data_IF_099057802845
#
_entry.id   IF_099057802845
#
_cell.length_a   1.000
_cell.length_b   1.000
_cell.length_c   1.000
_cell.angle_alpha   90.00
_cell.angle_beta   90.00
_cell.angle_gamma   90.00
#
_symmetry.space_group_name_H-M   'P 1'
#
loop_
_entity.id
_entity.type
_entity.pdbx_description
1 polymer ?
#
# COMPACT_ATOMS: atom_id res chain seq x y z
N UNK A 1 21.67 -25.59 -20.76
CA UNK A 1 22.60 -24.09 -20.50
C UNK A 1 23.25 -24.33 -19.14
N UNK A 2 22.05 -25.11 -17.91
CA UNK A 2 22.99 -25.48 -16.79
C UNK A 2 23.35 -26.59 -16.90
N UNK A 3 22.96 -27.45 -17.05
CA UNK A 3 23.96 -29.06 -17.27
C UNK A 3 25.14 -28.82 -18.33
N UNK A 4 24.94 -28.10 -19.59
CA UNK A 4 25.51 -28.08 -20.36
C UNK A 4 26.98 -27.28 -19.67
N UNK A 5 27.17 -26.58 -18.27
CA UNK A 5 28.20 -25.80 -17.83
C UNK A 5 28.49 -26.61 -16.59
N UNK A 6 27.39 -27.69 -16.32
CA UNK A 6 28.64 -28.61 -15.29
C UNK A 6 28.89 -29.47 -16.00
N UNK A 7 28.46 -30.17 -17.12
CA UNK A 7 29.39 -30.83 -18.42
C UNK A 7 30.75 -30.20 -18.39
N UNK A 8 30.73 -29.24 -19.23
CA UNK A 8 31.98 -28.57 -19.28
C UNK A 8 32.84 -28.43 -18.34
N UNK A 9 32.70 -28.13 -17.03
CA UNK A 9 33.26 -28.08 -15.92
C UNK A 9 33.89 -29.51 -15.60
N UNK A 10 32.82 -30.32 -15.94
CA UNK A 10 33.32 -31.71 -15.48
C UNK A 10 34.06 -32.24 -16.58
N UNK A 11 34.27 -32.21 -17.63
CA UNK A 11 34.99 -32.05 -18.58
C UNK A 11 36.71 -31.37 -18.68
N UNK A 12 36.43 -30.11 -18.22
CA UNK A 12 37.79 -29.77 -17.77
C UNK A 12 38.55 -30.12 -16.73
N UNK A 13 37.72 -30.81 -15.21
CA UNK A 13 38.19 -31.10 -13.77
C UNK A 13 38.28 -33.10 -14.29
N UNK A 14 38.18 -33.20 -15.11
CA UNK A 14 38.03 -34.95 -15.61
C UNK A 14 39.31 -35.32 -15.47
N UNK A 15 40.28 -34.53 -15.35
CA UNK A 15 41.90 -34.96 -15.75
C UNK A 15 42.30 -35.01 -14.56
N UNK A 16 41.66 -34.46 -13.16
CA UNK A 16 42.32 -34.16 -11.82
C UNK A 16 41.30 -35.18 -11.14
N UNK A 17 39.97 -35.85 -11.29
CA UNK A 17 38.77 -36.43 -10.42
C UNK A 17 39.27 -37.79 -9.76
N UNK A 18 39.77 -37.81 -8.34
CA UNK A 18 40.00 -38.71 -7.59
C UNK A 18 38.57 -38.77 -7.45
N UNK A 19 37.34 -39.83 -8.07
CA UNK A 19 36.72 -40.87 -7.21
C UNK A 19 35.11 -39.99 -6.96
N UNK A 20 34.25 -41.10 -6.85
CA UNK A 20 32.58 -40.47 -6.81
C UNK A 20 32.42 -39.37 -5.56
N UNK A 21 32.82 -38.47 -5.09
CA UNK A 21 32.78 -37.46 -3.62
C UNK A 21 33.00 -36.44 -4.73
N UNK A 22 34.12 -36.35 -5.49
CA UNK A 22 33.89 -34.86 -6.27
C UNK A 22 32.66 -34.36 -7.04
N UNK A 23 32.39 -35.34 -7.41
CA UNK A 23 31.03 -35.40 -8.50
C UNK A 23 29.82 -34.78 -7.57
N UNK A 24 29.42 -35.36 -6.51
CA UNK A 24 28.52 -34.88 -5.33
C UNK A 24 28.74 -33.32 -5.12
N UNK A 25 30.41 -33.66 -4.80
CA UNK A 25 30.44 -31.87 -4.29
C UNK A 25 29.93 -30.71 -5.65
N UNK A 26 30.58 -31.09 -6.72
CA UNK A 26 30.67 -30.56 -7.85
C UNK A 26 28.89 -30.05 -8.18
N UNK A 27 27.93 -30.94 -8.06
CA UNK A 27 26.32 -31.16 -7.78
C UNK A 27 26.03 -29.54 -6.97
N UNK A 28 26.88 -29.80 -5.88
CA UNK A 28 26.10 -29.73 -4.76
C UNK A 28 26.50 -27.89 -4.97
N UNK A 29 27.41 -27.74 -5.08
CA UNK A 29 28.42 -26.05 -5.73
C UNK A 29 27.34 -25.56 -6.97
N UNK A 30 27.16 -26.37 -7.61
CA UNK A 30 26.22 -25.63 -8.92
C UNK A 30 24.70 -25.28 -8.18
N UNK A 31 24.50 -25.93 -7.30
CA UNK A 31 23.14 -25.52 -7.24
C UNK A 31 23.53 -24.45 -6.41
N UNK A 32 24.10 -24.19 -5.54
CA UNK A 32 24.23 -22.99 -4.37
C UNK A 32 24.67 -21.97 -5.21
N UNK A 33 25.91 -22.13 -6.21
CA UNK A 33 25.47 -20.78 -7.02
C UNK A 33 23.95 -20.13 -7.76
N UNK A 34 23.49 -21.20 -8.21
CA UNK A 34 22.59 -20.92 -8.95
C UNK A 34 21.60 -20.35 -8.02
N UNK A 35 21.38 -20.75 -6.74
CA UNK A 35 20.61 -20.19 -5.54
C UNK A 35 21.25 -18.68 -5.47
N UNK A 36 22.34 -18.54 -4.90
CA UNK A 36 22.90 -17.91 -5.00
C UNK A 36 22.63 -16.23 -6.23
N UNK A 37 22.59 -16.97 -7.27
CA UNK A 37 22.63 -16.19 -8.53
C UNK A 37 21.01 -15.26 -8.33
N UNK A 38 20.23 -16.50 -8.46
CA UNK A 38 18.62 -16.49 -8.37
C UNK A 38 18.20 -15.05 -6.70
N UNK A 39 19.32 -15.02 -5.70
CA UNK A 39 18.59 -14.48 -4.84
C UNK A 39 19.31 -12.65 -4.88
N UNK A 40 20.35 -12.52 -5.45
CA UNK A 40 21.54 -11.28 -6.01
C UNK A 40 20.27 -10.74 -6.96
N UNK A 41 19.20 -11.53 -7.85
CA UNK A 41 18.19 -10.60 -8.98
C UNK A 41 17.16 -10.04 -7.84
N UNK A 42 16.67 -10.69 -6.87
CA UNK A 42 15.78 -10.66 -5.93
C UNK A 42 16.24 -9.60 -5.22
N UNK A 43 17.28 -9.51 -4.71
CA UNK A 43 17.96 -8.32 -4.02
C UNK A 43 17.96 -6.69 -4.49
N UNK A 44 17.96 -6.94 -5.83
CA UNK A 44 18.16 -5.98 -6.92
C UNK A 44 16.60 -5.23 -7.03
N UNK A 45 15.21 -6.27 -6.98
CA UNK A 45 13.89 -5.70 -6.98
C UNK A 45 13.48 -5.12 -5.87
N UNK A 46 14.13 -5.80 -4.80
CA UNK A 46 13.99 -5.58 -3.20
C UNK A 46 14.39 -4.11 -3.16
N UNK A 47 15.53 -3.50 -3.63
CA UNK A 47 16.75 -2.72 -3.76
C UNK A 47 15.50 -1.33 -4.62
N UNK A 48 15.52 -1.39 -5.42
CA UNK A 48 14.46 -0.86 -6.82
C UNK A 48 12.80 -0.86 -6.15
N UNK A 49 12.57 -1.67 -5.37
CA UNK A 49 11.38 -1.39 -4.71
C UNK A 49 11.26 -0.16 -3.52
N UNK A 50 12.59 -0.32 -2.35
CA UNK A 50 12.46 0.61 -1.98
C UNK A 50 13.11 1.78 -1.87
N UNK A 51 13.80 2.28 -3.09
CA UNK A 51 14.04 3.27 -3.97
C UNK A 51 12.45 3.74 -4.62
N UNK A 52 11.55 3.10 -5.18
CA UNK A 52 10.26 3.91 -5.72
C UNK A 52 9.91 3.97 -4.96
N UNK A 53 9.25 2.93 -3.70
CA UNK A 53 8.53 3.97 -2.60
C UNK A 53 8.81 5.08 -1.73
N UNK A 54 10.29 5.27 -2.07
CA UNK A 54 10.91 6.93 -1.33
C UNK A 54 10.64 8.34 -2.64
N UNK A 55 10.48 7.79 -3.58
CA UNK A 55 10.63 8.66 -4.79
C UNK A 55 9.42 8.92 -5.38
N UNK A 56 8.47 8.26 -5.59
CA UNK A 56 7.68 8.41 -6.12
C UNK A 56 6.07 8.24 -5.44
N UNK A 57 4.80 9.03 -5.53
CA UNK A 57 3.29 9.36 -5.24
C UNK A 57 2.57 8.18 -5.45
N UNK A 58 2.31 7.32 -4.45
CA UNK A 58 1.21 5.86 -4.02
C UNK A 58 0.41 5.97 -5.26
N UNK A 59 -0.22 7.31 -6.04
CA UNK A 59 -1.18 6.89 -7.20
C UNK A 59 -0.51 6.42 -8.07
N UNK A 60 0.92 6.43 -9.19
CA UNK A 60 1.63 5.89 -10.05
C UNK A 60 1.82 4.41 -9.69
N UNK A 61 1.34 3.66 -9.06
CA UNK A 61 1.54 2.16 -9.28
C UNK A 61 0.44 0.97 -8.20
N UNK A 62 -0.72 1.36 -9.06
CA UNK A 62 -1.85 -0.02 -8.61
C UNK A 62 -1.22 -1.53 -8.64
N UNK A 63 -0.18 -1.71 -8.41
CA UNK A 63 -0.03 -3.19 -8.40
C UNK A 63 1.76 -3.06 -7.20
N UNK A 64 1.84 -2.12 -6.43
CA UNK A 64 2.80 -1.84 -6.09
C UNK A 64 3.23 -3.41 -4.70
N UNK A 65 2.07 -3.03 -3.91
CA UNK A 65 1.93 -4.69 -2.65
C UNK A 65 1.23 -5.55 -3.38
N UNK A 66 0.94 -5.93 -4.76
CA UNK A 66 1.01 -7.30 -5.62
C UNK A 66 2.80 -8.09 -5.53
N UNK A 67 3.21 -6.21 -5.93
CA UNK A 67 4.80 -7.18 -6.49
C UNK A 67 5.47 -6.99 -5.46
N UNK A 68 5.50 -6.37 -4.10
CA UNK A 68 5.56 -6.58 -2.51
C UNK A 68 5.72 -7.88 -2.45
N UNK A 69 4.25 -8.36 -2.23
CA UNK A 69 3.85 -9.71 -1.90
C UNK A 69 4.58 -11.22 -2.40
N UNK A 70 4.28 -10.58 -3.99
CA UNK A 70 5.17 -11.58 -4.84
C UNK A 70 6.82 -11.89 -4.01
N UNK A 71 7.51 -10.36 -4.70
CA UNK A 71 8.65 -10.65 -3.75
C UNK A 71 9.15 -11.62 -2.67
N UNK A 72 8.37 -11.07 -1.58
CA UNK A 72 8.35 -11.66 -0.45
C UNK A 72 8.10 -13.52 -0.58
N UNK A 73 6.95 -13.84 -1.48
CA UNK A 73 6.75 -15.38 -1.37
C UNK A 73 8.40 -15.71 -2.21
N UNK A 74 8.98 -14.96 -3.04
CA UNK A 74 10.20 -15.73 -3.34
C UNK A 74 11.26 -15.85 -2.58
N UNK A 75 11.64 -14.49 -1.60
CA UNK A 75 12.82 -14.68 -0.57
C UNK A 75 12.03 -16.02 0.53
N UNK A 76 11.20 -15.43 1.12
CA UNK A 76 10.84 -16.89 1.63
C UNK A 76 11.03 -18.22 1.39
N UNK A 77 10.47 -18.60 -0.19
CA UNK A 77 10.48 -19.54 -0.87
C UNK A 77 12.01 -20.02 -1.08
N UNK A 78 12.99 -19.17 -1.07
CA UNK A 78 14.91 -19.30 -1.11
C UNK A 78 14.97 -19.98 0.42
N UNK A 79 14.39 -19.22 1.49
CA UNK A 79 14.55 -19.38 3.11
C UNK A 79 14.44 -20.94 3.36
N UNK A 80 13.33 -21.14 3.14
CA UNK A 80 12.95 -22.02 3.31
C UNK A 80 13.02 -23.62 2.93
N UNK A 81 14.37 -23.17 1.08
CA UNK A 81 14.79 -24.10 0.41
C UNK A 81 16.07 -24.20 1.23
N UNK A 82 16.79 -23.52 1.92
CA UNK A 82 17.93 -23.63 2.58
C UNK A 82 17.70 -24.17 4.06
N UNK A 83 16.38 -23.90 4.83
CA UNK A 83 16.61 -24.36 6.27
C UNK A 83 17.00 -25.56 6.48
N UNK A 84 17.44 -25.77 7.10
CA UNK A 84 18.46 -26.99 7.59
C UNK A 84 19.87 -27.45 6.83
N UNK A 85 19.43 -27.71 5.30
CA UNK A 85 20.56 -27.90 4.36
C UNK A 85 21.87 -27.41 4.95
N UNK A 86 22.13 -26.20 5.32
CA UNK A 86 24.04 -25.91 5.36
C UNK A 86 24.44 -26.94 7.26
N UNK A 87 23.57 -27.39 8.23
CA UNK A 87 23.69 -28.23 8.92
C UNK A 87 24.37 -29.50 8.43
N UNK A 88 23.33 -29.91 7.58
CA UNK A 88 23.58 -31.13 6.75
C UNK A 88 25.11 -31.34 5.99
N UNK A 89 24.87 -30.35 4.83
CA UNK A 89 26.44 -29.85 4.64
C UNK A 89 27.94 -29.80 5.33
N UNK A 90 27.40 -29.24 6.72
CA UNK A 90 28.16 -29.02 7.40
C UNK A 90 28.89 -30.37 8.58
N UNK A 91 27.60 -31.16 8.82
CA UNK A 91 27.80 -32.77 8.79
C UNK A 91 28.53 -33.71 7.99
N UNK A 92 28.59 -32.97 6.75
CA UNK A 92 28.84 -34.01 5.77
C UNK A 92 30.14 -33.70 5.80
N UNK A 93 30.90 -32.40 5.74
CA UNK A 93 31.96 -31.62 5.48
C UNK A 93 32.59 -32.25 7.24
N UNK A 94 32.32 -32.58 7.91
CA UNK A 94 32.87 -33.06 9.31
C UNK A 94 33.36 -34.72 9.34
N UNK A 95 32.61 -35.32 8.69
CA UNK A 95 32.82 -36.49 8.19
C UNK A 95 33.98 -37.28 7.28
N UNK A 96 33.95 -36.37 6.26
CA UNK A 96 34.76 -36.57 5.13
C UNK A 96 36.10 -35.63 5.60
N UNK A 97 36.14 -35.21 6.27
CA UNK A 97 37.47 -34.39 6.52
C UNK A 97 38.81 -35.15 7.26
N UNK A 98 38.50 -36.04 6.49
CA UNK A 98 39.93 -37.65 6.32
C UNK A 98 40.87 -37.05 5.11
N UNK A 99 40.25 -36.63 4.34
CA UNK A 99 40.38 -36.24 3.40
C UNK A 99 40.73 -34.74 2.72
N UNK A 100 41.45 -33.64 3.51
CA UNK A 100 41.56 -32.48 3.80
C UNK A 100 41.25 -31.44 2.91
N UNK A 101 41.39 -32.14 1.33
CA UNK A 101 41.22 -30.95 0.09
C UNK A 101 39.71 -30.60 0.05
N UNK A 102 38.71 -32.41 0.12
CA UNK A 102 37.17 -32.41 -0.04
C UNK A 102 36.80 -31.95 1.29
N UNK A 103 37.42 -31.86 2.41
CA UNK A 103 36.61 -31.46 3.33
C UNK A 103 36.82 -29.34 3.23
N UNK A 104 37.78 -29.09 2.78
CA UNK A 104 37.76 -27.97 2.46
C UNK A 104 36.73 -27.53 1.55
N UNK A 105 36.43 -28.25 0.33
CA UNK A 105 35.64 -27.67 -0.82
C UNK A 105 33.82 -27.56 -0.02
N UNK A 106 33.94 -28.39 0.74
CA UNK A 106 32.38 -29.04 1.34
C UNK A 106 32.27 -27.57 2.31
N UNK A 107 33.59 -27.13 3.18
CA UNK A 107 33.45 -26.23 4.43
C UNK A 107 32.53 -24.85 2.91
N UNK A 108 33.85 -24.52 2.34
CA UNK A 108 33.42 -23.40 1.26
C UNK A 108 31.87 -23.17 1.08
N UNK A 109 31.45 -24.51 0.00
CA UNK A 109 29.92 -24.11 0.36
C UNK A 109 28.93 -24.11 1.53
N UNK A 110 29.40 -24.25 2.28
CA UNK A 110 28.52 -24.45 3.85
C UNK A 110 28.60 -22.75 4.17
N UNK A 111 29.72 -22.07 3.48
CA UNK A 111 30.25 -20.95 3.82
C UNK A 111 29.04 -19.85 3.23
N UNK A 112 29.30 -20.51 1.49
CA UNK A 112 28.24 -19.65 0.63
C UNK A 112 26.74 -19.84 0.87
N UNK A 113 26.34 -21.21 1.62
CA UNK A 113 25.06 -21.23 1.80
C UNK A 113 24.26 -20.42 3.51
N UNK A 114 25.70 -19.86 3.73
CA UNK A 114 25.20 -19.04 5.48
C UNK A 114 25.28 -17.97 5.08
N UNK A 115 26.11 -17.39 3.95
CA UNK A 115 25.99 -16.51 3.74
C UNK A 115 24.49 -16.02 2.79
N UNK A 116 24.28 -16.92 1.92
CA UNK A 116 22.96 -16.66 1.12
C UNK A 116 21.63 -16.59 2.10
N UNK A 117 21.75 -17.23 3.15
CA UNK A 117 20.56 -17.50 4.37
C UNK A 117 20.56 -16.18 4.86
N UNK A 118 22.20 -15.48 5.07
CA UNK A 118 21.81 -14.17 5.95
C UNK A 118 21.24 -12.67 4.80
N UNK A 119 21.54 -13.20 3.60
CA UNK A 119 21.13 -12.26 2.63
C UNK A 119 19.35 -12.55 2.39
N UNK A 120 19.08 -13.49 2.35
CA UNK A 120 17.75 -13.32 2.56
C UNK A 120 16.95 -12.58 3.57
N UNK A 121 17.39 -12.87 4.62
CA UNK A 121 17.20 -12.40 6.00
C UNK A 121 17.14 -10.95 5.77
N UNK A 122 18.11 -10.18 5.65
CA UNK A 122 18.00 -8.48 5.26
C UNK A 122 17.44 -8.21 4.20
N UNK A 123 17.35 -8.93 3.15
CA UNK A 123 16.13 -8.78 2.14
C UNK A 123 15.05 -8.68 2.45
N UNK A 124 14.80 -9.68 3.70
CA UNK A 124 13.11 -9.86 4.32
C UNK A 124 12.62 -8.22 5.18
N UNK A 125 13.87 -7.71 5.89
CA UNK A 125 14.17 -6.57 6.38
C UNK A 125 13.80 -5.36 5.96
N UNK A 126 14.55 -5.44 4.22
CA UNK A 126 14.02 -4.23 3.66
C UNK A 126 13.08 -4.09 3.35
N UNK A 127 12.36 -5.29 2.54
CA UNK A 127 11.17 -5.40 1.84
C UNK A 127 10.15 -5.22 3.48
N UNK A 128 10.33 -5.33 4.26
CA UNK A 128 9.19 -5.13 5.28
C UNK A 128 9.06 -3.38 5.87
N UNK A 129 10.37 -3.10 5.64
CA UNK A 129 10.32 -1.84 5.96
C UNK A 129 9.81 -0.70 4.99
N UNK A 130 10.39 -1.04 3.78
CA UNK A 130 9.63 -0.20 2.57
C UNK A 130 8.00 -0.38 2.44
N UNK A 131 7.48 -1.92 2.99
CA UNK A 131 5.96 -2.14 2.92
C UNK A 131 5.48 -1.18 3.87
N UNK A 132 5.51 -0.92 5.18
CA UNK A 132 5.58 -0.34 6.16
C UNK A 132 5.53 1.52 5.56
N UNK A 133 6.71 1.98 5.33
CA UNK A 133 6.82 2.93 4.57
C UNK A 133 5.49 3.54 3.47
N UNK A 134 5.28 2.74 2.30
CA UNK A 134 4.13 2.50 1.59
C UNK A 134 2.79 2.94 2.07
N UNK A 135 2.79 1.88 2.74
CA UNK A 135 1.29 2.14 3.49
C UNK A 135 1.27 3.59 4.73
N UNK A 136 2.43 3.98 5.36
CA UNK A 136 2.32 5.37 5.56
C UNK A 136 2.06 6.74 4.59
N UNK A 137 2.82 6.35 3.74
CA UNK A 137 2.41 7.37 2.39
C UNK A 137 1.27 7.28 2.06
N UNK A 138 0.57 6.45 1.50
CA UNK A 138 -0.62 5.75 1.20
C UNK A 138 -1.85 6.14 2.10
N UNK A 139 -1.51 6.39 3.53
CA UNK A 139 -2.57 6.87 4.32
C UNK A 139 -2.36 8.05 4.69
N UNK A 140 -1.38 9.13 4.64
CA UNK A 140 -1.04 10.54 4.50
C UNK A 140 -1.68 11.24 3.09
N UNK A 141 -1.70 10.11 2.02
CA UNK A 141 -2.26 11.05 0.73
C UNK A 141 -3.67 10.84 1.30
N UNK A 142 -3.99 9.52 1.27
CA UNK A 142 -5.72 9.20 1.80
C UNK A 142 -6.26 10.73 2.66
N UNK A 143 -5.17 10.75 3.76
CA UNK A 143 -6.25 11.67 4.38
C UNK A 143 -5.69 13.40 3.79
N UNK A 144 -4.94 13.39 3.13
CA UNK A 144 -4.96 14.80 2.05
C UNK A 144 -5.75 15.02 1.23
N UNK A 145 -6.13 13.53 0.42
CA UNK A 145 -7.81 14.00 -0.13
C UNK A 145 -8.59 14.13 0.38
N UNK A 146 -8.91 13.41 1.56
CA UNK A 146 -10.17 13.71 2.86
C UNK A 146 -9.83 15.49 3.25
N UNK A 147 -8.79 15.98 3.46
CA UNK A 147 -8.83 17.25 3.79
C UNK A 147 -9.29 18.06 2.55
N UNK A 148 -8.75 18.08 1.15
CA UNK A 148 -9.53 18.32 0.21
C UNK A 148 -10.81 18.07 0.28
N UNK A 149 -11.43 17.15 0.45
CA UNK A 149 -12.69 17.20 0.48
C UNK A 149 -13.56 17.35 2.10
N UNK A 150 -12.57 17.69 2.52
CA UNK A 150 -13.40 18.82 3.66
C UNK A 150 -13.63 20.33 3.54
N UNK A 151 -13.04 20.80 2.66
CA UNK A 151 -12.89 22.15 2.51
C UNK A 151 -14.01 21.86 1.21
N UNK A 152 -14.58 20.75 0.20
CA UNK A 152 -15.41 21.26 -0.31
C UNK A 152 -16.64 21.03 0.66
N UNK A 153 -16.93 20.03 1.37
CA UNK A 153 -17.93 19.20 2.08
C UNK A 153 -18.13 20.94 3.02
N UNK A 154 -17.43 21.33 3.60
CA UNK A 154 -17.65 22.97 4.37
C UNK A 154 -19.12 23.58 3.37
N UNK A 155 -18.22 23.87 2.55
CA UNK A 155 -19.15 24.87 1.49
C UNK A 155 -20.38 23.69 1.04
N UNK A 156 -20.67 22.89 0.77
CA UNK A 156 -22.20 22.24 0.81
C UNK A 156 -22.79 22.23 2.05
N UNK A 157 -21.98 21.76 3.10
CA UNK A 157 -22.69 21.75 4.52
C UNK A 157 -23.03 23.26 4.86
N UNK A 158 -22.61 24.12 4.46
CA UNK A 158 -23.24 25.75 4.75
C UNK A 158 -24.29 25.80 3.49
N UNK A 159 -24.28 25.47 2.15
CA UNK A 159 -25.31 25.52 1.56
C UNK A 159 -27.04 24.35 1.93
N UNK A 160 -26.52 23.54 2.29
CA UNK A 160 -27.56 22.31 3.15
C UNK A 160 -28.03 23.10 4.30
N UNK A 161 -26.94 23.88 5.45
CA UNK A 161 -27.33 24.60 6.08
C UNK A 161 -28.49 26.11 5.79
N UNK A 162 -28.56 26.32 4.92
CA UNK A 162 -29.27 27.40 4.63
C UNK A 162 -30.23 26.83 3.53
N UNK A 163 -30.33 25.71 2.67
CA UNK A 163 -31.70 25.37 2.10
C UNK A 163 -32.70 24.61 3.10
N UNK A 164 -32.21 24.23 4.68
CA UNK A 164 -33.13 23.01 5.64
C UNK A 164 -33.88 24.09 5.73
N UNK A 165 -33.95 25.79 6.60
CA UNK A 165 -35.11 26.43 6.73
C UNK A 165 -36.05 27.23 5.53
N UNK A 166 -35.54 27.16 4.06
CA UNK A 166 -36.33 27.27 2.98
C UNK A 166 -36.90 25.88 2.72
N UNK A 167 -36.63 24.74 2.92
CA UNK A 167 -37.77 23.59 2.93
C UNK A 167 -38.26 23.60 3.96
N UNK A 168 -38.78 23.79 5.08
CA UNK A 168 -39.82 23.93 6.14
C UNK A 168 -40.60 25.05 5.57
N UNK A 169 -40.27 26.59 5.07
CA UNK A 169 -41.13 27.30 4.31
C UNK A 169 -41.78 26.54 3.44
N UNK A 170 -41.05 25.50 2.34
CA UNK A 170 -41.96 24.98 1.33
C UNK A 170 -42.64 24.00 1.54
N UNK A 171 -42.60 23.27 2.44
CA UNK A 171 -43.36 22.14 3.09
C UNK A 171 -44.63 22.90 3.81
N UNK A 172 -44.32 23.60 4.71
CA UNK A 172 -46.13 24.39 5.16
C UNK A 172 -46.26 24.88 4.30
N UNK A 173 -45.79 25.57 3.22
CA UNK A 173 -47.09 26.01 1.74
C UNK A 173 -47.15 24.62 1.05
N UNK A 174 -46.83 23.53 1.35
CA UNK A 174 -47.44 22.09 0.42
C UNK A 174 -48.28 21.81 1.16
N UNK A 175 -49.09 21.85 2.53
CA UNK A 175 -49.88 21.22 3.20
C UNK A 175 -51.32 22.27 2.89
N UNK A 176 -52.26 22.03 2.72
CA UNK A 176 -53.56 22.31 3.15
C UNK A 176 -53.65 22.51 4.52
N UNK A 177 -53.15 23.49 5.05
CA UNK A 177 -53.53 23.94 6.65
C UNK A 177 -53.97 25.28 6.70
N UNK A 178 -54.88 25.61 7.54
CA UNK A 178 -55.39 26.77 7.96
C UNK A 178 -54.74 27.71 8.53
N UNK A 179 -54.09 28.64 8.27
CA UNK A 179 -53.16 29.76 8.50
C UNK A 179 -53.84 30.31 9.98
N UNK A 180 -53.04 30.53 10.91
CA UNK A 180 -53.36 31.05 12.24
C UNK A 180 -53.92 32.07 11.81
N UNK A 181 -55.17 33.07 12.64
CA UNK A 181 -55.79 33.95 12.59
C UNK A 181 -57.14 33.60 11.29
N UNK A 182 -57.11 32.78 10.44
CA UNK A 182 -58.37 32.00 10.23
C UNK A 182 -59.34 31.43 11.16
N UNK A 183 -60.32 32.46 11.74
CA UNK A 183 -61.95 32.33 12.53
C UNK A 183 -62.64 31.48 12.00
N UNK A 184 -63.20 30.32 11.73
CA UNK A 184 -64.30 29.35 11.13
C UNK A 184 -65.29 30.79 10.15
N UNK A 185 -65.45 31.62 11.01
CA UNK A 185 -66.83 32.40 10.34
C UNK A 185 -66.61 33.68 9.61
N UNK A 186 -65.59 33.84 9.36
CA UNK A 186 -65.09 35.56 8.59
C UNK A 186 -64.71 35.00 7.30
N UNK A 187 -65.29 35.84 6.61
CA UNK A 187 -65.03 35.97 4.91
C UNK A 187 -63.77 36.25 4.45
N UNK A 188 -62.90 34.98 3.73
CA UNK A 188 -61.23 35.19 3.56
C UNK A 188 -61.18 36.96 3.18
N UNK A 189 -60.77 38.16 3.88
CA UNK A 189 -60.44 39.01 4.05
C UNK A 189 -58.63 39.26 3.64
N UNK A 190 -58.17 40.09 3.36
CA UNK A 190 -56.84 40.78 3.27
C UNK A 190 -56.21 41.00 4.72
N UNK A 191 -57.15 41.42 5.17
CA UNK A 191 -57.04 42.03 6.90
C UNK A 191 -56.62 40.63 8.00
N UNK A 192 -57.47 39.32 7.85
CA UNK A 192 -57.31 38.37 8.24
C UNK A 192 -55.76 37.69 8.15
N UNK A 193 -55.30 37.49 6.95
CA UNK A 193 -54.18 37.12 6.47
C UNK A 193 -52.84 38.22 6.18
N UNK A 194 -53.17 39.10 6.26
CA UNK A 194 -52.02 40.18 6.44
C UNK A 194 -51.18 40.24 7.28
N UNK A 195 -50.73 39.34 8.90
CA UNK A 195 -49.84 38.92 9.81
C UNK A 195 -49.30 37.82 9.37
N UNK A 196 -50.20 36.95 8.63
CA UNK A 196 -49.26 35.69 8.39
C UNK A 196 -48.44 35.87 7.56
N UNK A 197 -48.67 37.06 6.06
CA UNK A 197 -48.13 37.49 5.04
C UNK A 197 -46.77 37.85 5.74
N UNK A 198 -46.79 38.96 6.20
CA UNK A 198 -45.88 39.59 7.24
C UNK A 198 -44.94 39.03 7.71
N UNK A 199 -45.00 38.17 8.73
CA UNK A 199 -44.10 37.04 9.68
C UNK A 199 -43.48 36.45 8.26
N UNK A 200 -43.95 35.83 7.30
CA UNK A 200 -43.21 35.01 6.16
C UNK A 200 -42.67 35.93 5.30
N UNK A 201 -42.93 37.51 5.13
CA UNK A 201 -42.23 38.25 4.17
C UNK A 201 -40.96 38.50 4.90
N UNK A 202 -40.98 39.04 6.31
CA UNK A 202 -40.19 39.02 7.13
C UNK A 202 -38.69 38.03 7.72
N UNK A 203 -39.22 36.80 6.92
CA UNK A 203 -38.36 35.72 7.36
C UNK A 203 -37.53 35.44 5.80
N UNK A 204 -38.03 35.40 4.26
CA UNK A 204 -37.68 35.54 3.85
C UNK A 204 -36.84 36.41 3.35
N UNK A 205 -36.80 37.44 3.68
CA UNK A 205 -35.97 39.00 3.76
C UNK A 205 -34.78 38.76 5.00
N UNK A 206 -34.96 37.94 5.92
CA UNK A 206 -33.73 38.01 6.63
C UNK A 206 -32.65 36.57 5.96
N UNK A 207 -33.57 35.92 5.32
CA UNK A 207 -32.64 34.82 4.88
C UNK A 207 -31.78 35.50 2.86
N UNK A 208 -32.81 36.21 2.54
CA UNK A 208 -32.26 36.84 1.76
C UNK A 208 -30.80 37.93 1.80
N UNK A 209 -31.29 38.74 3.07
CA UNK A 209 -30.17 39.12 3.91
C UNK A 209 -28.84 38.08 4.24
N UNK A 210 -29.12 37.30 4.34
CA UNK A 210 -28.13 36.43 4.87
C UNK A 210 -27.58 35.89 3.92
N UNK A 211 -28.20 35.41 2.45
CA UNK A 211 -27.35 35.09 1.51
C UNK A 211 -26.66 36.09 0.67
N UNK A 212 -27.24 37.30 1.24
CA UNK A 212 -26.22 38.54 0.42
C UNK A 212 -25.00 38.26 1.45
N UNK A 213 -24.98 38.50 2.57
CA UNK A 213 -23.82 38.69 3.74
C UNK A 213 -22.83 37.70 3.37
N UNK A 214 -23.09 35.99 2.99
CA UNK A 214 -22.07 34.95 2.90
C UNK A 214 -22.03 35.28 1.28
N UNK A 215 -22.45 35.58 0.57
CA UNK A 215 -22.20 36.10 -0.78
C UNK A 215 -21.23 37.22 -0.99
N UNK A 216 -21.43 38.07 -0.19
CA UNK A 216 -20.48 39.43 0.50
C UNK A 216 -18.86 38.74 0.56
N UNK A 217 -19.25 38.32 2.15
CA UNK A 217 -17.82 37.76 2.39
C UNK A 217 -16.87 36.82 1.83
N UNK A 218 -17.78 36.20 0.82
CA UNK A 218 -17.09 35.11 -0.23
C UNK A 218 -16.28 36.04 -1.05
N UNK A 219 -16.71 36.98 -1.92
CA UNK A 219 -16.35 37.83 -2.40
C UNK A 219 -15.21 38.58 -2.84
N UNK A 220 -15.20 38.98 -0.90
CA UNK A 220 -13.81 39.77 -0.21
C UNK A 220 -12.58 38.62 0.03
N UNK A 221 -12.57 37.63 0.05
CA UNK A 221 -11.56 36.71 0.75
C UNK A 221 -11.42 36.34 -0.72
N UNK A 222 -11.67 36.33 -2.03
CA UNK A 222 -10.75 36.09 -3.00
C UNK A 222 -10.08 37.22 -3.32
#
# INVERSE_FOLDING_TARGET
MHVDRVLDRLQEHSNELHGSSFVVYALIDEITDWLTMTMTQIEHDVVQIDNTVMTQVPEEHSGMLQHMGLLRRRIVGIQRLQLGKPDVVRRVARVLGSNDELGHHFRDVCDHLAALGSLCTQCEVVLSRAHSNFMAQLSLKMNQTTHGLGMFSNRWLVLLGLMLPLQLVAMAFGQNVYVPWMHSDKPLRFDTIAPWLGIMGCILLAFAVGLGFAWYRNYLSR
#
